data_IF_582825111482
#
_entry.id   IF_582825111482
#
_cell.length_a   1.000
_cell.length_b   1.000
_cell.length_c   1.000
_cell.angle_alpha   90.00
_cell.angle_beta   90.00
_cell.angle_gamma   90.00
#
_symmetry.space_group_name_H-M   'P 1'
#
loop_
_entity.id
_entity.type
_entity.pdbx_description
1 polymer ?
#
# COMPACT_ATOMS: atom_id res chain seq x y z
N UNK A 1 -1.66 -12.64 -17.04
CA UNK A 1 -1.56 -11.52 -16.11
C UNK A 1 -0.83 -11.01 -16.30
N UNK A 2 -0.06 -10.98 -17.10
CA UNK A 2 1.21 -10.14 -17.76
C UNK A 2 1.23 -10.07 -19.23
N UNK A 3 0.18 -10.67 -20.03
CA UNK A 3 0.38 -10.81 -21.16
C UNK A 3 0.51 -9.45 -21.43
N UNK A 4 -0.09 -8.67 -20.64
CA UNK A 4 -0.21 -7.06 -21.54
C UNK A 4 1.10 -6.49 -21.65
N UNK A 5 2.32 -6.45 -20.75
CA UNK A 5 3.63 -6.42 -20.67
C UNK A 5 4.61 -6.86 -21.23
N UNK A 6 4.86 -5.66 -22.45
CA UNK A 6 6.16 -6.69 -23.18
C UNK A 6 7.02 -7.43 -22.43
N UNK A 7 8.18 -8.23 -22.60
CA UNK A 7 8.87 -8.77 -21.57
C UNK A 7 10.34 -8.29 -22.04
N UNK A 8 10.57 -7.64 -22.59
CA UNK A 8 11.84 -6.12 -23.16
C UNK A 8 11.75 -5.25 -22.47
N UNK A 9 10.72 -5.09 -21.65
CA UNK A 9 10.77 -3.80 -20.56
C UNK A 9 10.76 -3.97 -19.72
N UNK A 10 10.84 -2.48 -18.63
CA UNK A 10 10.86 -2.40 -17.45
C UNK A 10 9.33 -2.54 -16.76
N UNK A 11 8.61 -3.49 -16.35
CA UNK A 11 7.65 -3.32 -15.90
C UNK A 11 7.22 -2.93 -14.59
N UNK A 12 5.93 -1.55 -14.59
CA UNK A 12 6.31 -0.98 -13.25
C UNK A 12 4.78 -1.34 -12.90
N UNK A 13 4.77 -1.64 -11.57
CA UNK A 13 3.09 -1.20 -10.86
C UNK A 13 2.96 -0.03 -10.18
N UNK A 14 2.06 0.76 -11.13
CA UNK A 14 1.41 2.05 -10.03
C UNK A 14 0.29 1.89 -9.70
N UNK A 15 0.14 2.53 -8.55
CA UNK A 15 -1.19 2.31 -7.06
C UNK A 15 -2.20 3.16 -8.48
N UNK A 16 -3.42 2.40 -8.43
CA UNK A 16 -4.55 2.67 -8.63
C UNK A 16 -5.46 3.34 -7.40
N UNK A 17 -6.50 3.91 -7.89
CA UNK A 17 -7.71 4.92 -6.80
C UNK A 17 -6.60 6.17 -6.60
N UNK A 18 -7.03 6.18 -5.42
CA UNK A 18 -6.66 7.83 -5.03
C UNK A 18 -5.67 8.46 -5.32
N UNK A 19 -4.57 7.23 -5.07
CA UNK A 19 -2.65 7.88 -5.43
C UNK A 19 -2.61 7.93 -7.08
N UNK A 20 -3.33 7.18 -8.15
CA UNK A 20 -3.40 7.13 -9.68
C UNK A 20 -2.52 9.00 -10.23
N UNK A 21 -3.76 9.72 -9.59
CA UNK A 21 -3.23 10.68 -10.44
C UNK A 21 -2.02 11.59 -10.16
N UNK A 22 -1.86 11.41 -8.34
CA UNK A 22 -0.42 12.08 -8.29
C UNK A 22 0.57 11.31 -8.69
N UNK A 23 0.27 10.12 -8.42
CA UNK A 23 1.74 9.40 -9.39
C UNK A 23 1.97 9.68 -10.95
N UNK A 24 1.09 9.72 -11.79
CA UNK A 24 1.13 10.28 -13.10
C UNK A 24 1.75 11.59 -13.17
N UNK A 25 1.48 13.02 -12.55
CA UNK A 25 1.84 14.28 -12.76
C UNK A 25 3.34 13.84 -11.89
N UNK A 26 3.92 12.89 -11.01
CA UNK A 26 5.08 12.56 -10.52
C UNK A 26 5.82 12.59 -11.74
N UNK A 27 5.25 11.26 -13.00
CA UNK A 27 5.74 10.79 -13.88
C UNK A 27 5.85 12.22 -15.06
N UNK A 28 5.09 12.60 -14.86
CA UNK A 28 5.06 13.80 -15.79
C UNK A 28 5.97 15.12 -15.65
N UNK A 29 6.45 15.54 -13.95
CA UNK A 29 7.22 16.28 -13.91
C UNK A 29 8.76 15.67 -14.29
N UNK A 30 8.89 14.25 -13.99
CA UNK A 30 10.15 13.36 -14.48
C UNK A 30 10.29 13.42 -16.16
N UNK A 31 9.49 13.72 -17.03
CA UNK A 31 9.47 13.92 -18.35
C UNK A 31 8.44 12.81 -19.00
N UNK A 32 7.94 12.18 -18.51
CA UNK A 32 7.44 10.75 -18.64
C UNK A 32 5.70 11.05 -18.83
N UNK A 33 5.10 11.12 -19.81
CA UNK A 33 3.60 11.00 -20.23
C UNK A 33 3.06 9.82 -20.13
N UNK A 34 2.01 10.06 -19.22
CA UNK A 34 1.13 8.33 -18.88
C UNK A 34 -0.30 8.61 -19.22
N UNK A 35 -0.86 7.37 -19.99
CA UNK A 35 -1.94 8.49 -20.04
C UNK A 35 -2.83 6.89 -19.92
N UNK A 36 -4.17 6.77 -19.17
CA UNK A 36 -4.95 5.71 -19.15
C UNK A 36 -6.29 6.51 -19.28
N UNK A 37 -6.69 4.70 -19.95
CA UNK A 37 -7.92 5.16 -20.91
C UNK A 37 -8.96 4.29 -20.18
N UNK A 38 -9.38 5.53 -19.54
CA UNK A 38 -10.97 4.85 -18.83
C UNK A 38 -10.76 3.62 -17.78
N UNK A 39 -11.71 2.50 -17.94
CA UNK A 39 -11.44 1.30 -16.56
C UNK A 39 -9.85 0.35 -17.36
N UNK A 40 -9.07 0.64 -18.18
CA UNK A 40 -7.76 -0.24 -18.61
C UNK A 40 -6.70 -0.04 -17.80
N UNK A 41 -7.06 -1.19 -16.88
CA UNK A 41 -5.44 -1.43 -15.93
C UNK A 41 -4.44 -1.46 -16.77
N UNK A 42 -3.52 -1.22 -17.75
CA UNK A 42 -2.27 -1.45 -18.52
C UNK A 42 -2.07 0.20 -19.08
N UNK A 43 -1.97 1.27 -18.52
CA UNK A 43 -1.43 2.78 -18.85
C UNK A 43 -0.30 2.66 -20.39
N UNK A 44 -0.58 3.51 -21.14
CA UNK A 44 0.43 4.10 -21.88
C UNK A 44 1.46 4.59 -21.69
N UNK A 45 2.59 4.66 -21.49
CA UNK A 45 4.21 5.53 -21.08
C UNK A 45 4.38 5.75 -22.79
N UNK A 46 4.58 7.49 -22.97
CA UNK A 46 5.77 7.48 -24.05
C UNK A 46 7.34 7.20 -24.04
N UNK A 47 7.57 6.17 -23.33
CA UNK A 47 8.78 5.50 -23.15
C UNK A 47 8.67 3.57 -24.00
N UNK A 48 9.76 3.46 -24.97
CA UNK A 48 9.31 1.91 -25.95
C UNK A 48 10.19 1.18 -24.02
N UNK A 49 10.84 1.18 -23.49
CA UNK A 49 11.34 -0.05 -22.66
C UNK A 49 10.82 0.10 -21.20
N UNK A 50 9.59 1.15 -20.77
CA UNK A 50 9.10 1.49 -19.87
C UNK A 50 7.41 0.61 -19.98
N UNK A 51 6.94 -0.27 -19.46
CA UNK A 51 5.53 -0.78 -19.56
C UNK A 51 4.83 -0.35 -17.93
N UNK A 52 3.70 -0.12 -18.17
CA UNK A 52 3.11 -0.22 -16.44
C UNK A 52 1.80 -1.23 -16.45
N UNK A 53 1.26 -1.44 -15.13
CA UNK A 53 0.02 -1.86 -14.66
C UNK A 53 -0.37 -1.09 -13.39
N UNK A 54 -1.64 -0.46 -13.59
CA UNK A 54 -2.14 -0.49 -12.29
C UNK A 54 -3.18 -1.75 -11.30
N UNK A 55 -2.47 -1.63 -10.36
CA UNK A 55 -2.71 -2.92 -9.00
C UNK A 55 -3.13 -1.81 -7.73
N UNK A 56 -3.67 -2.55 -7.29
CA UNK A 56 -4.33 -1.60 -5.33
C UNK A 56 -2.97 -1.82 -4.42
N UNK A 57 -2.59 -0.58 -4.24
CA UNK A 57 -0.90 -0.23 -3.62
C UNK A 57 -1.07 -1.59 -2.66
N UNK A 58 -1.65 -2.30 -1.80
CA UNK A 58 -1.94 -3.30 -1.26
C UNK A 58 -1.25 -4.55 -1.70
N UNK A 59 -1.19 -4.75 -3.12
CA UNK A 59 -1.38 -5.99 -3.52
C UNK A 59 0.65 -5.45 -4.25
N UNK A 60 1.30 -4.45 -5.03
CA UNK A 60 2.24 -3.96 -5.49
C UNK A 60 3.31 -4.82 -4.62
N UNK A 61 3.86 -4.56 -3.74
CA UNK A 61 5.23 -5.29 -2.69
C UNK A 61 5.09 -6.68 -3.21
N UNK A 62 4.16 -7.53 -3.07
CA UNK A 62 3.94 -8.61 -3.04
C UNK A 62 4.16 -8.88 -5.09
N UNK A 63 3.96 -8.37 -5.64
CA UNK A 63 3.77 -8.27 -6.76
C UNK A 63 5.87 -7.93 -7.89
N UNK A 64 6.17 -7.52 -6.83
CA UNK A 64 7.47 -7.25 -6.65
C UNK A 64 8.20 -8.17 -6.84
N UNK A 65 7.43 -9.61 -5.67
CA UNK A 65 8.56 -10.40 -5.11
C UNK A 65 7.78 -11.40 -5.56
N UNK A 66 7.10 -11.53 -6.07
CA UNK A 66 6.77 -12.97 -7.38
C UNK A 66 6.97 -12.83 -8.69
N UNK A 67 8.05 -11.15 -9.06
CA UNK A 67 8.29 -11.27 -10.54
C UNK A 67 7.28 -10.86 -11.03
N UNK A 68 6.31 -10.70 -11.26
CA UNK A 68 4.80 -10.06 -11.94
C UNK A 68 5.15 -8.58 -12.92
N UNK A 69 6.12 -7.97 -11.67
CA UNK A 69 6.77 -6.40 -12.38
C UNK A 69 7.93 -6.43 -11.49
N UNK A 70 8.69 -5.53 -12.63
CA UNK A 70 9.71 -5.44 -11.83
C UNK A 70 10.68 -4.36 -10.58
N UNK A 71 9.74 -3.32 -10.33
CA UNK A 71 9.99 -2.41 -9.92
C UNK A 71 7.68 -2.25 -9.45
N UNK A 72 8.12 -1.20 -8.31
CA UNK A 72 6.57 -0.89 -8.30
C UNK A 72 6.51 0.79 -6.95
N UNK A 73 5.36 1.59 -7.12
CA UNK A 73 5.17 2.20 -6.41
C UNK A 73 4.19 1.74 -5.36
N UNK A 74 4.32 2.09 -4.19
CA UNK A 74 3.61 1.60 -2.96
C UNK A 74 3.62 1.93 -1.60
N UNK A 75 2.88 2.33 -0.83
CA UNK A 75 3.30 2.65 0.72
C UNK A 75 4.15 1.69 1.44
N UNK A 76 4.88 2.29 2.48
CA UNK A 76 5.57 1.41 3.08
C UNK A 76 4.67 0.86 4.20
N UNK A 77 3.91 1.38 4.62
CA UNK A 77 2.30 0.56 5.35
C UNK A 77 2.18 -0.95 4.93
N UNK A 78 1.72 -1.31 3.36
CA UNK A 78 1.71 -2.20 2.80
C UNK A 78 2.95 -2.79 2.43
N UNK A 79 4.20 -2.65 2.12
CA UNK A 79 5.64 -3.65 2.88
C UNK A 79 5.69 -3.96 4.09
N UNK A 80 5.60 -3.50 5.10
CA UNK A 80 5.39 -3.91 6.54
C UNK A 80 4.38 -4.80 6.76
N UNK A 81 3.12 -4.82 6.02
CA UNK A 81 1.83 -5.21 6.26
C UNK A 81 1.88 -6.97 5.60
N UNK A 82 2.53 -6.75 4.27
CA UNK A 82 2.34 -8.00 3.49
C UNK A 82 4.05 -8.92 3.62
N UNK A 83 4.92 -8.36 5.37
CA UNK A 83 5.76 -9.04 5.70
C UNK A 83 6.70 -9.25 4.60
N UNK A 84 7.12 -8.38 3.46
CA UNK A 84 7.84 -8.31 2.74
C UNK A 84 9.02 -7.10 2.72
N UNK A 85 9.82 -6.75 3.87
CA UNK A 85 10.55 -6.17 3.72
C UNK A 85 12.27 -6.35 3.31
N UNK A 86 12.25 -7.76 3.45
CA UNK A 86 13.77 -8.21 3.43
C UNK A 86 13.99 -8.90 1.79
N UNK A 87 12.71 -8.92 1.28
CA UNK A 87 12.31 -9.72 0.09
C UNK A 87 12.33 -8.53 -0.86
N UNK A 88 12.59 -7.20 -0.80
CA UNK A 88 12.27 -5.97 -1.80
C UNK A 88 13.90 -4.92 -1.36
N UNK A 89 13.83 -4.44 -2.39
CA UNK A 89 15.10 -3.15 -2.25
C UNK A 89 14.22 -1.84 -2.34
N UNK A 90 14.10 -0.91 -1.41
CA UNK A 90 13.47 0.50 -0.98
C UNK A 90 14.50 1.49 -2.12
N UNK A 91 14.33 1.98 -2.95
CA UNK A 91 14.86 2.68 -3.94
C UNK A 91 14.72 4.42 -3.32
N UNK A 92 13.75 4.57 -2.98
CA UNK A 92 13.76 6.10 -2.45
C UNK A 92 12.21 6.48 -1.48
N UNK A 93 12.19 7.53 -0.99
CA UNK A 93 11.37 7.80 -0.57
C UNK A 93 10.56 9.30 -1.35
N UNK A 94 9.06 8.65 -1.77
CA UNK A 94 8.82 9.63 -3.02
C UNK A 94 7.49 10.68 -2.10
N UNK A 95 7.28 11.61 -1.90
CA UNK A 95 6.22 12.20 -1.08
C UNK A 95 5.43 13.32 -1.91
N UNK A 96 4.44 12.48 -2.36
CA UNK A 96 3.84 12.72 -3.58
C UNK A 96 2.10 12.79 -3.17
N UNK A 97 1.79 12.10 -2.44
CA UNK A 97 0.41 11.34 -2.31
C UNK A 97 -0.56 11.80 -1.36
N UNK A 98 -0.34 13.02 -0.15
CA UNK A 98 -1.27 13.81 0.85
C UNK A 98 -0.99 14.90 0.59
N UNK A 99 -2.59 15.70 0.98
CA UNK A 99 -2.50 17.47 1.20
C UNK A 99 -1.43 17.58 2.46
N UNK A 100 -0.89 16.78 3.16
CA UNK A 100 0.29 17.17 4.07
C UNK A 100 1.63 16.15 3.74
N UNK A 101 2.67 16.62 3.91
CA UNK A 101 4.01 16.85 3.86
C UNK A 101 4.48 15.12 4.86
N UNK A 102 3.49 15.18 6.20
CA UNK A 102 3.81 14.39 7.46
C UNK A 102 3.26 13.35 7.13
N UNK A 103 4.59 12.02 8.12
CA UNK A 103 3.97 10.34 7.48
C UNK A 103 2.97 9.89 8.11
N UNK A 104 1.80 9.82 7.47
CA UNK A 104 0.96 8.98 8.39
C UNK A 104 1.62 8.06 9.56
N UNK A 105 0.28 8.11 10.54
CA UNK A 105 0.89 7.22 12.01
C UNK A 105 -0.49 6.46 11.79
N UNK A 106 0.13 5.04 12.23
CA UNK A 106 -0.62 4.15 12.55
C UNK A 106 -1.12 4.53 14.34
N UNK A 107 -2.57 4.68 14.40
CA UNK A 107 -3.33 4.41 16.03
C UNK A 107 -4.22 3.69 16.16
N UNK A 108 -3.92 2.74 17.58
CA UNK A 108 -4.97 2.41 17.92
C UNK A 108 -6.57 3.25 18.44
N UNK A 109 -7.52 2.99 17.73
CA UNK A 109 -8.84 4.08 18.26
C UNK A 109 -9.69 3.09 19.02
N UNK A 110 -10.63 3.90 19.68
CA UNK A 110 -11.43 3.34 20.31
C UNK A 110 -12.24 4.65 20.39
N UNK A 111 -13.77 4.55 20.60
CA UNK A 111 -15.07 5.44 21.04
C UNK A 111 -14.50 5.88 21.88
N UNK A 112 -14.75 7.42 22.10
CA UNK A 112 -14.58 8.55 22.83
C UNK A 112 -15.00 8.45 24.39
N UNK A 113 -16.27 7.78 24.18
CA UNK A 113 -16.50 7.30 25.63
C UNK A 113 -16.34 6.02 26.14
N UNK A 114 -15.36 5.07 25.74
CA UNK A 114 -14.19 4.09 26.05
C UNK A 114 -13.68 4.51 27.10
N UNK A 115 -13.71 3.56 28.27
CA UNK A 115 -12.41 3.17 29.26
C UNK A 115 -11.13 3.15 28.93
N UNK A 116 -11.00 2.70 27.49
CA UNK A 116 -9.58 2.08 26.99
C UNK A 116 -9.07 3.50 27.23
N UNK A 117 -7.71 3.31 27.75
CA UNK A 117 -6.21 4.38 28.14
C UNK A 117 -5.21 3.51 27.12
N UNK A 118 -4.92 2.32 27.44
CA UNK A 118 -3.47 1.84 26.70
C UNK A 118 -4.18 0.39 26.14
N UNK A 119 -2.82 0.19 25.61
CA UNK A 119 -3.02 -1.20 24.45
C UNK A 119 -3.68 -2.62 25.29
N UNK A 120 -3.20 -2.53 26.41
CA UNK A 120 -3.25 -3.64 27.59
C UNK A 120 -4.72 -3.30 27.71
N UNK A 121 -5.28 -2.88 27.81
CA UNK A 121 -6.75 -2.69 28.01
C UNK A 121 -7.59 -3.44 27.50
N UNK A 122 -7.12 -3.91 26.11
CA UNK A 122 -7.83 -4.62 25.12
C UNK A 122 -7.65 -6.06 24.88
N UNK A 123 -7.04 -6.80 25.96
CA UNK A 123 -7.04 -8.39 26.39
C UNK A 123 -8.33 -8.35 26.21
N UNK A 124 -8.17 -9.82 25.29
CA UNK A 124 -9.51 -10.55 25.26
C UNK A 124 -10.83 -9.72 23.89
N UNK A 125 -10.36 -8.65 23.88
CA UNK A 125 -10.97 -8.15 22.78
C UNK A 125 -11.04 -7.59 21.06
N UNK A 126 -12.06 -7.75 20.56
CA UNK A 126 -12.08 -7.46 19.00
C UNK A 126 -10.74 -6.30 18.52
N UNK A 127 -10.23 -6.38 17.50
CA UNK A 127 -9.28 -5.27 16.88
C UNK A 127 -9.45 -5.31 15.37
N UNK A 128 -10.49 -4.47 14.45
CA UNK A 128 -10.94 -4.33 13.65
C UNK A 128 -9.73 -4.08 13.24
N UNK A 129 -9.00 -4.29 11.69
CA UNK A 129 -8.05 -3.39 10.81
C UNK A 129 -7.76 -3.78 8.99
N UNK A 130 -7.64 -2.99 8.47
CA UNK A 130 -6.92 -4.24 7.57
C UNK A 130 -5.53 -4.32 7.48
N UNK A 131 -4.55 -4.02 8.46
CA UNK A 131 -2.99 -3.84 8.86
C UNK A 131 -3.07 -5.13 9.83
N UNK A 132 -3.78 -6.61 9.56
CA UNK A 132 -4.05 -7.79 10.82
C UNK A 132 -2.49 -8.57 10.58
N UNK A 133 -1.62 -8.32 9.70
CA UNK A 133 -0.30 -8.81 10.16
C UNK A 133 0.19 -7.98 11.11
N UNK A 134 0.77 -6.59 10.79
CA UNK A 134 0.82 -5.20 11.20
C UNK A 134 0.48 -5.33 13.27
N UNK A 135 -0.94 -5.39 12.70
CA UNK A 135 -1.28 -5.32 14.48
C UNK A 135 -1.31 -6.72 15.70
N UNK A 136 -1.04 -7.83 14.58
CA UNK A 136 -0.76 -9.03 15.19
C UNK A 136 0.37 -9.10 15.86
N UNK A 137 1.59 -8.71 14.95
CA UNK A 137 2.92 -8.39 15.34
C UNK A 137 3.08 -7.03 16.36
N UNK A 138 2.24 -6.31 16.59
CA UNK A 138 2.32 -5.22 17.93
C UNK A 138 1.51 -5.56 19.25
N UNK A 139 0.61 -6.65 18.95
CA UNK A 139 0.06 -7.21 20.10
C UNK A 139 0.76 -7.98 20.89
N UNK A 140 0.87 -8.89 20.05
CA UNK A 140 1.91 -10.09 20.39
C UNK A 140 3.42 -9.83 21.03
N UNK A 141 4.22 -8.39 20.56
CA UNK A 141 5.10 -7.99 20.83
C UNK A 141 5.02 -7.22 22.95
N UNK A 142 4.05 -6.92 22.65
CA UNK A 142 3.32 -6.46 24.51
C UNK A 142 2.79 -7.70 25.35
N UNK A 143 2.30 -8.95 24.95
CA UNK A 143 2.36 -10.16 25.26
C UNK A 143 0.56 -9.92 25.76
N UNK A 144 0.10 -9.18 24.76
CA UNK A 144 -1.46 -8.74 25.22
C UNK A 144 -2.15 -9.74 24.09
N UNK A 145 -3.21 -10.78 24.05
CA UNK A 145 -4.12 -11.19 23.21
C UNK A 145 -5.02 -10.33 23.13
N UNK A 146 -5.09 -10.65 21.65
CA UNK A 146 -6.32 -9.14 20.89
C UNK A 146 -7.16 -10.71 19.85
N UNK A 147 -7.96 -10.18 19.37
CA UNK A 147 -8.75 -11.11 18.49
C UNK A 147 -8.78 -10.09 16.97
N UNK A 148 -7.92 -10.25 16.35
CA UNK A 148 -7.38 -9.42 15.34
C UNK A 148 -8.39 -9.81 13.73
N UNK A 149 -9.70 -9.13 13.70
CA UNK A 149 -9.99 -9.32 12.25
C UNK A 149 -9.88 -8.56 11.61
N UNK A 150 -10.37 -8.76 10.10
CA UNK A 150 -10.14 -7.85 8.72
C UNK A 150 -11.48 -7.07 8.54
N UNK A 151 -10.78 -5.53 8.34
CA UNK A 151 -11.93 -4.62 8.05
C UNK A 151 -11.46 -4.69 6.33
N UNK A 152 -12.52 -4.43 6.03
CA UNK A 152 -12.63 -4.30 4.50
C UNK A 152 -12.70 -1.86 4.14
N UNK A 153 -12.38 -2.01 5.09
CA UNK A 153 -12.73 -0.14 5.05
C UNK A 153 -13.33 0.36 5.75
N UNK A 154 -14.09 1.79 5.69
CA UNK A 154 -14.77 2.40 6.97
C UNK A 154 -14.64 1.38 8.47
N UNK A 155 -13.78 1.03 8.65
CA UNK A 155 -12.87 0.96 9.87
C UNK A 155 -13.36 1.38 10.84
N UNK A 156 -13.81 2.84 10.81
CA UNK A 156 -13.78 4.00 11.76
C UNK A 156 -15.81 3.75 12.64
N UNK A 157 -16.26 2.86 11.63
CA UNK A 157 -17.70 2.52 12.52
C UNK A 157 -17.95 0.74 12.93
N UNK A 158 -16.52 0.61 12.94
CA UNK A 158 -16.45 -1.35 13.28
C UNK A 158 -16.49 -1.07 14.98
#
# INVERSE_FOLDING_TARGET
MTDGLPPTTLRIGLPSGSMQQSTIDLFGRAGYKISVDGRNVFPRIDDDKLSAVLFRAQEISRYVVDGIVDCGLTGHDWIVENDNEKEIVEICNLTYSRASSSPARWVLAVPDESPIQRPEDLEGKIVATELVNVTRKYFAARGVKVNVEFSWGTTEIK
#
